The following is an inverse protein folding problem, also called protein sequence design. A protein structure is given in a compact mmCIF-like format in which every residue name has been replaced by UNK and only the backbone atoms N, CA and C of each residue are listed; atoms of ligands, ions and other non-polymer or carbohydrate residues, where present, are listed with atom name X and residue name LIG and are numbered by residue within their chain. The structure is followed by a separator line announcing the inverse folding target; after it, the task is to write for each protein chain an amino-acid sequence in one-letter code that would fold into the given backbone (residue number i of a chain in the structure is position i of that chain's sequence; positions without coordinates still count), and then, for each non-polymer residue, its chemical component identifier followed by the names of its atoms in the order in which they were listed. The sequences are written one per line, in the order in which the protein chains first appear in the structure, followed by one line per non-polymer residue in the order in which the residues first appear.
data_IF_109982875883
#
_entry.id   IF_109982875883
#
_cell.length_a   1.000
_cell.length_b   1.000
_cell.length_c   1.000
_cell.angle_alpha   90.00
_cell.angle_beta   90.00
_cell.angle_gamma   90.00
#
_symmetry.space_group_name_H-M   'P 1'
#
loop_
_entity.id
_entity.type
_entity.pdbx_description
1 polymer ?
#
# COMPACT_ATOMS: atom_id res chain seq x y z
N UNK A 1 4.33 -6.69 -22.63
CA UNK A 1 4.95 -7.28 -20.85
C UNK A 1 4.15 -7.07 -20.34
N UNK A 2 3.32 -5.78 -19.42
CA UNK A 2 1.89 -6.07 -18.60
C UNK A 2 0.70 -6.79 -19.39
N UNK A 3 0.46 -6.87 -20.71
CA UNK A 3 -0.53 -7.72 -21.09
C UNK A 3 -0.44 -8.90 -20.74
N UNK A 4 0.79 -9.54 -20.96
CA UNK A 4 0.83 -10.95 -20.12
C UNK A 4 1.51 -11.11 -19.11
N UNK A 5 1.75 -10.36 -18.33
CA UNK A 5 1.92 -10.60 -16.97
C UNK A 5 0.49 -10.44 -16.50
N UNK A 6 -0.64 -9.67 -17.31
CA UNK A 6 -2.16 -9.31 -16.59
C UNK A 6 -2.81 -10.41 -16.91
N UNK A 7 -2.13 -11.66 -18.19
CA UNK A 7 -3.16 -12.96 -18.79
C UNK A 7 -2.57 -13.91 -17.83
N UNK A 8 -1.59 -14.11 -17.39
CA UNK A 8 -1.07 -14.79 -16.62
C UNK A 8 -1.00 -14.89 -15.26
N UNK A 9 -1.33 -13.73 -14.30
CA UNK A 9 -1.36 -13.33 -12.99
C UNK A 9 -3.22 -14.13 -12.73
N UNK A 10 -2.99 -14.68 -11.34
CA UNK A 10 -4.28 -15.41 -10.76
C UNK A 10 -5.18 -14.74 -10.48
N UNK A 11 -5.29 -13.52 -9.93
CA UNK A 11 -6.08 -12.55 -9.25
C UNK A 11 -5.27 -11.30 -9.48
N UNK A 12 -6.25 -10.09 -9.74
CA UNK A 12 -6.07 -8.69 -9.58
C UNK A 12 -6.66 -8.07 -8.51
N UNK A 13 -5.90 -7.26 -7.46
CA UNK A 13 -6.44 -6.94 -5.98
C UNK A 13 -6.80 -5.40 -6.51
N UNK A 14 -7.47 -4.79 -6.19
CA UNK A 14 -8.03 -3.18 -6.34
C UNK A 14 -8.23 -2.53 -5.06
N UNK A 15 -7.82 -1.22 -4.93
CA UNK A 15 -7.12 -0.43 -3.75
C UNK A 15 -6.38 -0.53 -2.81
N UNK A 16 -6.46 -1.84 -1.57
CA UNK A 16 -5.79 -2.43 -1.00
C UNK A 16 -5.95 -4.10 -1.21
N UNK A 17 -4.72 -4.78 -1.00
CA UNK A 17 -4.75 -6.12 -0.84
C UNK A 17 -5.32 -6.82 0.54
N UNK A 18 -6.27 -7.64 0.01
CA UNK A 18 -6.76 -8.66 1.21
C UNK A 18 -6.09 -10.12 1.17
N UNK A 19 -6.30 -10.50 2.70
CA UNK A 19 -5.75 -11.69 2.68
C UNK A 19 -6.59 -13.01 1.98
N UNK A 20 -7.67 -12.72 1.10
CA UNK A 20 -8.27 -13.32 0.20
C UNK A 20 -7.85 -12.75 -0.78
N UNK A 21 -7.29 -12.35 -1.36
CA UNK A 21 -6.40 -12.00 -2.65
C UNK A 21 -5.36 -12.77 -2.59
N UNK A 22 -4.61 -12.92 -1.67
CA UNK A 22 -3.57 -14.06 -1.71
C UNK A 22 -3.37 -14.73 -1.24
N UNK A 23 -4.68 -15.94 -0.61
CA UNK A 23 -4.80 -17.28 -0.19
C UNK A 23 -4.18 -17.68 -1.55
N UNK A 24 -3.70 -18.83 -1.13
CA UNK A 24 -3.41 -19.85 -2.04
C UNK A 24 -2.29 -19.63 -3.38
N UNK A 25 -1.41 -18.48 -3.25
CA UNK A 25 -1.06 -17.89 -4.15
C UNK A 25 0.45 -18.05 -3.58
N UNK A 26 1.11 -17.90 -4.61
CA UNK A 26 3.10 -18.09 -3.95
C UNK A 26 3.45 -17.18 -4.36
N UNK A 27 3.33 -15.93 -4.88
CA UNK A 27 3.76 -14.68 -4.78
C UNK A 27 2.55 -13.73 -5.25
N UNK A 28 2.47 -12.64 -5.24
CA UNK A 28 1.75 -11.26 -5.46
C UNK A 28 2.76 -9.92 -5.34
N UNK A 29 2.21 -8.87 -5.95
CA UNK A 29 2.43 -7.71 -5.93
C UNK A 29 1.70 -7.16 -4.36
N UNK A 30 1.55 -6.54 -3.55
CA UNK A 30 1.12 -6.11 -2.53
C UNK A 30 1.54 -4.79 -1.62
N UNK A 31 0.66 -4.17 -1.19
CA UNK A 31 0.91 -3.02 -0.22
C UNK A 31 1.59 -3.77 1.22
N UNK A 32 1.02 -4.47 1.79
CA UNK A 32 1.23 -5.01 2.80
C UNK A 32 -0.08 -5.00 3.68
N UNK A 33 -1.16 -5.00 3.59
CA UNK A 33 -2.14 -4.35 4.56
C UNK A 33 -2.79 -6.20 4.80
N UNK A 34 -2.76 -6.82 3.78
CA UNK A 34 -2.96 -8.33 3.93
C UNK A 34 -2.20 -9.37 5.02
N UNK A 35 -0.56 -8.69 5.47
CA UNK A 35 0.17 -9.13 6.27
C UNK A 35 -0.01 -9.70 7.65
N UNK A 36 -0.79 -8.96 8.18
CA UNK A 36 -1.51 -8.97 9.45
C UNK A 36 -1.93 -10.48 9.73
N UNK A 37 -3.53 -10.17 8.89
CA UNK A 37 -4.54 -11.52 8.97
C UNK A 37 -3.75 -12.57 8.18
N UNK A 38 -3.23 -12.52 7.11
CA UNK A 38 -2.71 -13.73 6.29
C UNK A 38 -1.96 -14.34 7.67
N UNK A 39 -0.65 -13.86 8.52
CA UNK A 39 -0.27 -14.11 9.49
C UNK A 39 -0.86 -14.38 10.86
N UNK A 40 -2.26 -13.97 10.98
CA UNK A 40 -2.89 -14.50 11.59
C UNK A 40 -4.08 -15.70 11.71
N UNK A 41 -3.79 -16.23 10.42
CA UNK A 41 -4.71 -16.84 9.22
C UNK A 41 -3.65 -18.33 9.48
N UNK A 42 -1.97 -18.43 9.72
CA UNK A 42 -1.17 -19.02 9.67
C UNK A 42 -0.30 -19.27 8.74
N UNK A 43 -0.45 -18.56 7.28
CA UNK A 43 0.64 -18.39 6.31
C UNK A 43 1.52 -16.73 7.23
N UNK A 44 2.60 -17.62 6.30
CA UNK A 44 3.98 -17.12 6.29
C UNK A 44 4.46 -16.02 5.26
N UNK A 45 4.13 -15.30 4.81
CA UNK A 45 4.30 -14.13 4.18
C UNK A 45 5.54 -13.16 4.25
N UNK A 46 6.19 -13.05 3.75
CA UNK A 46 7.80 -12.44 3.38
C UNK A 46 7.70 -11.46 2.36
N UNK A 47 8.29 -10.48 2.27
CA UNK A 47 8.39 -9.47 1.27
C UNK A 47 9.79 -10.20 0.70
N UNK A 48 9.90 -9.88 -0.47
CA UNK A 48 11.44 -10.16 -1.39
C UNK A 48 11.93 -8.75 -1.82
N UNK A 49 13.53 -8.58 -1.34
CA UNK A 49 14.15 -7.24 -1.51
C UNK A 49 14.38 -7.61 -2.98
N UNK A 50 14.14 -6.52 -3.37
CA UNK A 50 14.16 -6.10 -5.13
C UNK A 50 15.26 -5.46 -5.20
N UNK A 51 16.46 -5.86 -6.30
CA UNK A 51 17.49 -4.54 -6.76
C UNK A 51 16.98 -3.41 -7.16
N UNK A 52 16.51 -3.62 -7.88
CA UNK A 52 15.66 -2.36 -9.02
C UNK A 52 14.64 -1.47 -7.92
N UNK A 53 15.23 -2.06 -6.52
CA UNK A 53 13.76 -0.97 -6.01
C UNK A 53 12.25 -1.18 -6.54
N UNK A 54 11.70 -0.84 -5.04
CA UNK A 54 9.94 -0.66 -5.10
C UNK A 54 9.31 0.43 -5.07
N UNK A 55 8.32 0.65 -5.98
CA UNK A 55 7.09 2.16 -5.79
C UNK A 55 7.16 1.95 -4.17
N UNK A 56 6.74 3.63 -3.45
CA UNK A 56 6.66 3.49 -2.59
C UNK A 56 5.38 5.08 -2.43
N UNK A 57 5.04 5.25 -1.51
CA UNK A 57 4.17 6.78 -1.46
C UNK A 57 4.12 6.93 0.25
N UNK A 58 3.65 8.26 0.32
CA UNK A 58 3.19 9.07 2.21
C UNK A 58 1.57 9.30 1.40
N UNK A 59 1.14 8.55 2.40
CA UNK A 59 -0.51 9.22 3.01
C UNK A 59 -0.40 10.23 3.44
N UNK A 60 -1.20 11.18 3.24
CA UNK A 60 -1.41 12.72 4.02
C UNK A 60 -2.78 12.92 3.85
N UNK A 61 -3.09 13.37 5.55
CA UNK A 61 -4.53 13.74 5.69
C UNK A 61 -4.02 15.73 5.51
N UNK A 62 -5.41 16.09 4.35
CA UNK A 62 -5.21 17.44 3.53
C UNK A 62 -6.49 17.85 4.61
N UNK A 63 -6.46 19.30 4.59
CA UNK A 63 -7.67 19.94 4.92
C UNK A 63 -8.45 20.76 3.64
N UNK A 64 -9.55 20.22 3.47
CA UNK A 64 -9.83 21.19 2.08
C UNK A 64 -10.64 22.58 2.16
N UNK A 65 -10.39 23.40 1.10
CA UNK A 65 -10.73 24.54 1.19
C UNK A 65 -12.14 24.71 1.56
N UNK A 66 -12.97 23.65 1.37
CA UNK A 66 -14.41 23.71 1.75
C UNK A 66 -14.53 23.98 3.54
N UNK A 67 -13.74 23.94 4.29
CA UNK A 67 -13.94 24.31 5.04
C UNK A 67 -13.54 25.43 5.79
N UNK A 68 -13.68 26.05 4.71
CA UNK A 68 -13.00 27.74 4.93
C UNK A 68 -14.01 28.37 6.19
N UNK A 69 -15.13 28.29 5.75
CA UNK A 69 -16.52 29.40 6.31
C UNK A 69 -17.19 28.03 7.34
N UNK A 70 -16.38 27.20 7.61
CA UNK A 70 -16.71 25.94 8.52
C UNK A 70 -16.07 25.64 9.76
N UNK A 71 -16.22 26.72 10.69
CA UNK A 71 -14.92 26.44 11.88
C UNK A 71 -15.19 25.46 12.72
N UNK A 72 -16.29 24.92 13.50
CA UNK A 72 -16.37 24.07 13.86
C UNK A 72 -16.08 22.60 13.32
N UNK A 73 -16.24 22.72 12.49
CA UNK A 73 -15.93 20.98 11.07
C UNK A 73 -14.85 21.39 10.82
N UNK A 74 -14.31 22.20 10.95
CA UNK A 74 -12.56 22.59 10.53
C UNK A 74 -11.77 21.89 11.86
N UNK A 75 -12.33 22.56 12.75
CA UNK A 75 -11.71 22.02 13.99
C UNK A 75 -11.88 20.81 14.45
N UNK A 76 -12.93 20.43 14.51
CA UNK A 76 -12.55 18.74 13.85
C UNK A 76 -11.85 17.93 13.29
N UNK A 77 -11.63 18.37 12.02
CA UNK A 77 -10.77 17.56 11.68
C UNK A 77 -9.24 17.93 12.04
N UNK A 78 -8.96 19.17 12.47
CA UNK A 78 -7.54 19.10 13.20
C UNK A 78 -7.50 18.17 14.44
N UNK A 79 -8.70 18.36 14.98
CA UNK A 79 -8.61 17.18 16.26
C UNK A 79 -7.87 15.77 15.69
N UNK A 80 -8.67 15.27 14.66
CA UNK A 80 -8.75 13.77 14.32
C UNK A 80 -7.46 13.79 13.88
N UNK A 81 -6.50 14.61 12.92
CA UNK A 81 -5.15 14.61 12.47
C UNK A 81 -4.20 14.18 13.43
N UNK A 82 -4.75 15.37 14.63
CA UNK A 82 -3.79 15.94 15.62
C UNK A 82 -4.40 13.94 16.53
N UNK A 83 -5.01 13.60 16.77
CA UNK A 83 -5.60 12.58 17.51
C UNK A 83 -3.85 11.10 16.50
N UNK A 84 -4.76 11.23 15.33
CA UNK A 84 -4.08 10.34 14.41
C UNK A 84 -2.49 10.35 14.40
N UNK A 85 -1.76 11.44 14.84
CA UNK A 85 0.04 11.68 14.25
C UNK A 85 0.10 10.96 16.08
N UNK A 86 -0.81 10.86 16.84
CA UNK A 86 -0.22 10.17 18.44
C UNK A 86 0.57 9.06 18.06
N UNK A 87 1.15 8.59 19.10
CA UNK A 87 2.39 7.53 18.86
C UNK A 87 1.44 6.13 18.79
N UNK A 88 0.41 6.06 20.23
CA UNK A 88 -0.86 4.84 19.89
C UNK A 88 -1.29 4.77 19.08
N UNK A 89 -2.35 5.75 18.49
CA UNK A 89 -2.53 5.64 17.29
C UNK A 89 -2.02 4.59 15.92
N UNK A 90 -0.75 5.49 16.11
CA UNK A 90 0.26 4.74 14.86
C UNK A 90 0.57 3.55 14.75
N UNK A 91 0.50 2.99 16.38
CA UNK A 91 1.25 1.73 16.78
C UNK A 91 0.05 0.98 16.74
N UNK A 92 -0.84 1.03 16.98
CA UNK A 92 -2.50 0.41 16.73
C UNK A 92 -3.01 0.51 15.49
N UNK A 93 -2.93 1.50 14.92
CA UNK A 93 -3.38 1.30 13.29
C UNK A 93 -2.27 1.12 12.54
N UNK A 94 -1.54 1.85 12.52
CA UNK A 94 -0.15 1.59 11.08
C UNK A 94 0.30 0.74 11.00
N UNK A 95 1.12 0.23 12.36
CA UNK A 95 1.70 -0.78 12.50
C UNK A 95 1.08 -2.01 12.56
N UNK A 96 0.37 -2.54 13.54
CA UNK A 96 -0.04 -3.77 13.81
C UNK A 96 -1.38 -3.89 12.76
N UNK A 97 -1.80 -3.17 12.57
CA UNK A 97 -3.48 -3.10 11.69
C UNK A 97 -2.82 -3.31 10.31
N UNK A 98 -2.14 -2.12 10.04
CA UNK A 98 -1.63 -2.13 8.34
C UNK A 98 -0.27 -2.44 8.03
N UNK A 99 0.46 -2.99 8.92
CA UNK A 99 1.99 -3.21 8.61
C UNK A 99 1.93 -1.90 7.71
N UNK A 100 2.10 -1.01 8.09
CA UNK A 100 2.34 0.60 7.76
C UNK A 100 3.72 0.61 8.30
N UNK A 101 4.68 1.73 7.71
CA UNK A 101 5.07 2.87 8.67
C UNK A 101 4.94 3.55 8.93
N UNK A 102 4.71 4.15 10.48
CA UNK A 102 4.77 5.64 11.24
C UNK A 102 5.79 6.35 10.99
N UNK A 103 4.97 7.96 10.56
CA UNK A 103 5.78 8.86 10.62
C UNK A 103 6.28 9.43 11.90
N UNK A 104 5.94 8.97 12.85
CA UNK A 104 5.74 9.65 14.70
C UNK A 104 6.97 8.82 15.48
N UNK A 105 7.70 9.13 15.10
CA UNK A 105 9.57 8.37 15.27
C UNK A 105 9.16 7.64 17.08
N UNK A 106 8.03 8.11 18.20
CA UNK A 106 7.81 7.88 19.38
C UNK A 106 7.23 6.86 19.47
N UNK A 107 6.40 6.45 18.46
CA UNK A 107 5.83 5.07 17.84
C UNK A 107 6.40 3.74 18.27
N UNK A 108 7.85 4.11 17.54
CA UNK A 108 8.46 2.76 18.10
C UNK A 108 9.30 2.14 19.48
N UNK A 109 8.82 3.14 20.32
CA UNK A 109 9.15 2.83 21.69
C UNK A 109 7.82 2.12 22.26
N UNK A 110 6.82 2.05 21.67
CA UNK A 110 5.31 0.91 21.65
C UNK A 110 5.70 -0.71 20.97
N UNK A 111 6.45 -0.72 20.26
CA UNK A 111 6.35 -1.90 19.79
C UNK A 111 7.59 -2.70 19.86
N UNK A 112 7.81 -3.98 19.75
CA UNK A 112 8.36 -5.50 19.57
C UNK A 112 9.08 -5.34 18.80
N UNK A 113 10.69 -5.45 18.73
CA UNK A 113 11.36 -5.52 17.72
C UNK A 113 11.39 -6.27 16.55
N UNK A 114 10.20 -7.54 16.29
CA UNK A 114 9.88 -8.28 15.19
C UNK A 114 9.12 -6.92 14.87
N UNK A 115 8.06 -6.24 14.86
CA UNK A 115 7.32 -5.56 14.59
C UNK A 115 8.36 -4.14 14.01
N UNK A 116 9.65 -3.89 14.68
CA UNK A 116 10.03 -2.88 14.20
C UNK A 116 10.67 -2.89 13.00
N UNK A 117 11.37 -4.30 13.16
CA UNK A 117 11.85 -5.20 11.91
C UNK A 117 11.20 -5.28 10.59
N UNK A 118 9.95 -5.97 10.70
CA UNK A 118 8.84 -5.78 9.69
C UNK A 118 8.34 -4.46 8.64
N UNK A 119 8.43 -3.44 9.60
CA UNK A 119 8.28 -2.17 9.29
C UNK A 119 9.73 -1.34 8.81
N UNK A 120 11.00 -1.74 9.43
CA UNK A 120 11.88 -1.05 9.27
C UNK A 120 12.46 -0.16 9.09
N UNK A 121 11.73 0.05 10.69
CA UNK A 121 11.69 1.18 11.74
C UNK A 121 13.71 1.93 11.96
N UNK A 122 14.17 0.29 11.97
CA UNK A 122 16.06 0.96 12.19
C UNK A 122 16.59 1.09 11.30
N UNK A 123 16.38 1.01 10.06
CA UNK A 123 17.27 1.15 8.49
C UNK A 123 16.97 2.67 7.99
N UNK A 124 16.39 3.22 9.18
CA UNK A 124 16.54 4.72 8.16
C UNK A 124 17.35 5.48 7.35
N UNK A 125 19.05 5.23 7.16
CA UNK A 125 19.39 5.50 6.33
C UNK A 125 19.39 4.53 4.92
N UNK A 126 18.93 3.49 5.04
CA UNK A 126 18.70 2.81 3.57
C UNK A 126 17.63 2.80 3.06
N UNK A 127 16.55 3.88 3.43
CA UNK A 127 15.29 4.19 3.00
C UNK A 127 15.41 4.57 1.51
N UNK A 128 16.51 5.58 1.23
CA UNK A 128 17.12 5.99 0.29
C UNK A 128 17.26 5.49 -1.32
N UNK A 129 17.78 4.01 -0.59
CA UNK A 129 18.60 2.51 -1.88
C UNK A 129 17.50 1.78 -1.83
N UNK A 130 16.16 1.40 -0.75
CA UNK A 130 15.31 0.12 -1.28
C UNK A 130 13.65 0.75 -2.24
N UNK A 131 13.46 2.17 -1.88
CA UNK A 131 12.35 2.14 -2.99
C UNK A 131 12.31 3.49 -3.76
N UNK A 132 11.27 4.16 -4.31
CA UNK A 132 11.18 5.32 -5.49
C UNK A 132 9.79 5.70 -4.79
N UNK A 133 9.65 6.85 -4.83
CA UNK A 133 8.77 7.44 -4.26
C UNK A 133 7.84 7.81 -5.47
N UNK A 134 6.33 7.66 -5.48
CA UNK A 134 5.52 7.69 -6.78
C UNK A 134 5.46 9.20 -6.96
N UNK A 135 5.50 9.52 -7.95
CA UNK A 135 5.75 11.07 -8.44
C UNK A 135 4.62 11.39 -9.06
N UNK A 136 4.27 12.88 -8.57
CA UNK A 136 3.05 13.57 -8.87
C UNK A 136 3.19 12.96 -10.98
N UNK A 137 1.62 12.72 -11.25
CA UNK A 137 1.49 12.66 -12.47
C UNK A 137 0.72 13.73 -13.60
N UNK A 138 1.27 13.76 -14.30
CA UNK A 138 0.37 15.00 -15.08
C UNK A 138 -0.23 13.74 -15.79
N UNK A 139 -1.84 15.48 -16.19
CA UNK A 139 -2.96 14.67 -17.03
C UNK A 139 -2.26 13.33 -18.06
N UNK A 140 -1.41 13.57 -18.94
CA UNK A 140 -0.90 12.98 -20.26
C UNK A 140 -0.84 11.43 -19.57
N UNK A 141 0.37 11.55 -18.65
CA UNK A 141 1.08 10.05 -18.40
C UNK A 141 -0.26 9.35 -17.58
N UNK A 142 -1.37 9.94 -17.00
CA UNK A 142 -2.25 9.31 -16.53
C UNK A 142 -2.94 8.91 -17.80
N UNK A 143 -3.30 9.41 -18.13
CA UNK A 143 -4.22 8.90 -19.68
C UNK A 143 -3.70 8.00 -20.70
N UNK A 144 -2.05 7.94 -20.21
CA UNK A 144 -1.59 6.91 -21.08
C UNK A 144 -1.46 5.71 -20.03
N UNK A 145 -0.83 5.58 -19.13
CA UNK A 145 -1.11 4.71 -18.02
C UNK A 145 -2.57 3.63 -17.70
N UNK A 146 -3.45 4.79 -18.21
CA UNK A 146 -5.15 4.00 -18.17
C UNK A 146 -5.28 3.49 -19.19
N UNK A 147 -4.73 3.98 -20.77
CA UNK A 147 -4.91 3.50 -21.94
C UNK A 147 -4.07 1.92 -22.35
N UNK A 148 -2.87 1.76 -21.24
CA UNK A 148 -1.81 1.09 -21.54
C UNK A 148 -2.58 -0.43 -20.79
N UNK A 149 -3.53 0.05 -19.26
CA UNK A 149 -3.85 -0.67 -18.60
C UNK A 149 -5.37 -1.43 -19.18
N UNK A 150 -5.97 -0.77 -20.14
CA UNK A 150 -7.18 -1.09 -20.59
C UNK A 150 -7.06 -2.23 -21.89
N UNK A 151 -5.75 -1.44 -22.53
CA UNK A 151 -5.07 -2.53 -23.38
C UNK A 151 -5.11 -3.99 -22.69
N UNK A 152 -4.26 -3.84 -21.67
CA UNK A 152 -4.12 -5.05 -21.11
C UNK A 152 -4.74 -6.21 -20.77
N UNK A 153 -6.11 -5.09 -20.24
CA UNK A 153 -7.59 -6.04 -19.42
C UNK A 153 -8.12 -6.60 -20.79
N UNK A 154 -8.26 -5.96 -21.92
CA UNK A 154 -9.22 -6.36 -23.12
C UNK A 154 -8.07 -7.70 -23.59
N UNK A 155 -6.69 -7.91 -24.14
CA UNK A 155 -6.06 -9.20 -24.05
C UNK A 155 -5.99 -9.91 -23.19
N UNK A 156 -6.19 -9.90 -21.49
CA UNK A 156 -6.72 -10.92 -20.88
C UNK A 156 -8.04 -11.24 -21.22
N UNK A 157 -9.07 -10.72 -21.38
CA UNK A 157 -10.63 -10.81 -21.41
C UNK A 157 -10.31 -11.82 -22.94
N UNK A 158 -9.79 -11.61 -24.10
CA UNK A 158 -9.50 -12.40 -25.22
C UNK A 158 -9.06 -13.71 -25.08
N UNK A 159 -7.94 -13.66 -23.86
CA UNK A 159 -7.23 -15.31 -23.67
C UNK A 159 -8.26 -15.89 -23.02
N UNK A 160 -8.51 -15.27 -22.18
CA UNK A 160 -9.61 -16.28 -20.72
C UNK A 160 -10.85 -16.26 -21.75
N UNK A 161 -11.27 -16.47 -22.87
CA UNK A 161 -12.39 -16.93 -23.68
C UNK A 161 -11.95 -17.86 -24.39
N UNK A 162 -10.37 -17.70 -24.80
CA UNK A 162 -9.97 -18.54 -26.04
C UNK A 162 -10.28 -20.04 -25.07
N UNK A 163 -9.64 -19.83 -23.91
CA UNK A 163 -9.01 -21.05 -23.25
C UNK A 163 -10.77 -21.62 -22.28
N UNK A 164 -11.28 -21.29 -22.75
CA UNK A 164 -13.15 -21.68 -22.33
C UNK A 164 -13.50 -22.95 -23.47
N UNK A 165 -12.91 -22.54 -24.65
CA UNK A 165 -13.52 -23.00 -25.85
C UNK A 165 -12.59 -24.33 -25.70
#
# INVERSE_FOLDING_TARGET
MLAHLATYSNGLWMGVDTADDLKNKSLAASWGFSLPELKARGENWKWAPLEEKFPSWIDNFVISHTLKDRPQLRRIAEEWINYTLSPEFQAEVLVKGLSARPVNAKTKALLTQEMIETVGLDNATSSNEMFVLMPELDRRTRNGFDLLWKQAMAERAAAQRRNRQ
#
